data_IF_739172343774
#
_entry.id   IF_739172343774
#
_cell.length_a   1.000
_cell.length_b   1.000
_cell.length_c   1.000
_cell.angle_alpha   90.00
_cell.angle_beta   90.00
_cell.angle_gamma   90.00
#
_symmetry.space_group_name_H-M   'P 1'
#
loop_
_entity.id
_entity.type
_entity.pdbx_description
1 polymer ?
#
# COMPACT_ATOMS: atom_id res chain seq x y z
N UNK A 1 -22.21 -22.96 -57.57
CA UNK A 1 -22.54 -24.06 -57.62
C UNK A 1 -23.19 -24.74 -56.71
N UNK A 2 -24.23 -24.85 -56.46
CA UNK A 2 -24.67 -26.16 -56.45
C UNK A 2 -25.30 -26.95 -54.70
N UNK A 3 -26.42 -26.92 -54.12
CA UNK A 3 -27.59 -27.58 -54.03
C UNK A 3 -27.36 -28.35 -53.14
N UNK A 4 -27.88 -28.80 -51.75
CA UNK A 4 -29.32 -29.25 -52.02
C UNK A 4 -30.30 -29.31 -50.43
N UNK A 5 -30.74 -29.15 -50.18
CA UNK A 5 -31.91 -28.89 -49.24
C UNK A 5 -33.01 -30.47 -49.36
N UNK A 6 -32.97 -31.08 -48.15
CA UNK A 6 -33.79 -31.83 -47.71
C UNK A 6 -34.29 -32.39 -46.61
N UNK A 7 -35.56 -32.30 -46.88
CA UNK A 7 -36.77 -32.20 -45.78
C UNK A 7 -37.37 -33.40 -45.58
N UNK A 8 -37.28 -33.82 -44.41
CA UNK A 8 -38.52 -34.96 -44.37
C UNK A 8 -39.33 -35.43 -43.08
N UNK A 9 -40.25 -34.49 -43.51
CA UNK A 9 -41.80 -34.79 -42.19
C UNK A 9 -42.00 -36.48 -42.00
N UNK A 10 -42.78 -36.43 -40.85
CA UNK A 10 -43.66 -38.18 -40.48
C UNK A 10 -43.39 -38.17 -39.27
N UNK A 11 -44.46 -38.40 -38.76
CA UNK A 11 -46.11 -38.34 -39.01
C UNK A 11 -46.45 -38.96 -37.32
N UNK A 12 -47.44 -38.74 -36.75
CA UNK A 12 -48.67 -38.59 -35.55
C UNK A 12 -48.95 -40.59 -35.30
N UNK A 13 -48.60 -40.66 -34.34
CA UNK A 13 -49.62 -41.75 -33.56
C UNK A 13 -49.93 -42.06 -32.05
N UNK A 14 -51.31 -41.54 -32.09
CA UNK A 14 -52.46 -41.51 -30.80
C UNK A 14 -51.97 -43.14 -30.13
N UNK A 15 -52.11 -43.31 -29.23
CA UNK A 15 -52.21 -45.05 -28.32
C UNK A 15 -53.00 -44.40 -27.16
N UNK A 16 -54.10 -44.11 -27.12
CA UNK A 16 -55.23 -44.30 -26.15
C UNK A 16 -55.10 -45.80 -25.14
N UNK A 17 -54.82 -45.77 -24.04
CA UNK A 17 -54.83 -47.05 -22.91
C UNK A 17 -55.67 -46.11 -21.76
N UNK A 18 -57.02 -46.57 -21.04
CA UNK A 18 -57.35 -45.60 -19.86
C UNK A 18 -57.14 -47.36 -19.28
N UNK A 19 -56.24 -47.14 -17.68
CA UNK A 19 -56.09 -48.16 -17.00
C UNK A 19 -56.28 -47.26 -15.83
N UNK A 20 -57.58 -47.55 -14.52
CA UNK A 20 -57.77 -47.19 -13.36
C UNK A 20 -56.62 -47.58 -12.22
N UNK A 21 -56.22 -46.87 -11.31
CA UNK A 21 -55.25 -47.67 -10.18
C UNK A 21 -54.53 -47.02 -9.60
N UNK A 22 -54.75 -46.12 -8.04
CA UNK A 22 -54.18 -46.19 -7.18
C UNK A 22 -53.36 -45.03 -7.07
N UNK A 23 -53.96 -44.18 -5.77
CA UNK A 23 -53.26 -42.36 -5.46
C UNK A 23 -52.44 -43.31 -4.48
N UNK A 24 -51.16 -42.70 -4.67
CA UNK A 24 -50.07 -42.41 -4.00
C UNK A 24 -49.99 -41.11 -3.27
N UNK A 25 -49.70 -40.95 -2.27
CA UNK A 25 -49.68 -39.42 -1.95
C UNK A 25 -48.11 -38.87 -2.98
N UNK A 26 -49.00 -37.48 -3.29
CA UNK A 26 -47.76 -36.41 -3.77
C UNK A 26 -46.88 -35.87 -2.71
N UNK A 27 -46.03 -35.76 -2.64
CA UNK A 27 -44.74 -34.97 -1.35
C UNK A 27 -45.21 -33.74 -2.37
N UNK A 28 -45.33 -32.49 -1.17
CA UNK A 28 -45.85 -31.62 -1.17
C UNK A 28 -44.41 -30.80 -1.60
N UNK A 29 -45.08 -29.32 -2.65
CA UNK A 29 -43.35 -28.93 -3.51
C UNK A 29 -43.01 -27.99 -1.78
N UNK A 30 -41.46 -28.39 -2.56
CA UNK A 30 -40.29 -27.95 -1.57
C UNK A 30 -40.78 -26.25 -1.41
N UNK A 31 -40.56 -25.54 -0.14
CA UNK A 31 -40.63 -24.34 -0.21
C UNK A 31 -39.39 -23.52 -0.78
N UNK A 32 -39.50 -22.89 -2.02
CA UNK A 32 -38.45 -22.06 -2.21
C UNK A 32 -37.62 -21.25 -1.33
N UNK A 33 -36.22 -21.41 -0.86
CA UNK A 33 -35.36 -20.89 0.01
C UNK A 33 -35.93 -19.50 -0.13
N UNK A 34 -36.43 -18.84 0.78
CA UNK A 34 -36.75 -17.27 0.95
C UNK A 34 -35.29 -16.67 1.07
N UNK A 35 -35.43 -16.00 0.02
CA UNK A 35 -33.71 -14.85 -0.53
C UNK A 35 -34.25 -13.72 1.12
N UNK A 36 -33.37 -14.01 1.92
CA UNK A 36 -32.52 -13.39 2.45
C UNK A 36 -32.71 -12.23 2.49
N UNK A 37 -33.52 -10.81 2.42
CA UNK A 37 -33.48 -9.85 2.09
C UNK A 37 -32.14 -9.12 2.43
N UNK A 38 -31.51 -9.17 1.53
CA UNK A 38 -29.78 -7.65 1.79
C UNK A 38 -30.06 -6.43 2.72
N UNK A 39 -29.68 -6.37 3.62
CA UNK A 39 -30.10 -5.34 4.57
C UNK A 39 -29.35 -4.37 3.64
N UNK A 40 -29.62 -2.81 3.56
CA UNK A 40 -29.53 -2.25 2.21
C UNK A 40 -27.81 -1.50 3.13
N UNK A 41 -26.99 -1.90 2.13
CA UNK A 41 -25.32 -1.63 2.31
C UNK A 41 -25.35 -0.16 2.71
N UNK A 42 -25.06 -0.24 4.22
CA UNK A 42 -24.98 0.87 5.04
C UNK A 42 -23.86 2.08 4.34
N UNK A 43 -24.53 3.00 4.20
CA UNK A 43 -23.43 3.92 3.30
C UNK A 43 -22.41 4.23 3.87
N UNK A 44 -20.74 3.93 3.67
CA UNK A 44 -19.62 4.19 3.85
C UNK A 44 -19.50 5.20 4.88
N UNK A 45 -19.16 5.62 5.86
CA UNK A 45 -19.10 6.63 6.48
C UNK A 45 -18.20 7.97 5.60
N UNK A 46 -18.61 8.77 5.94
CA UNK A 46 -17.67 10.44 5.49
C UNK A 46 -16.44 10.45 6.39
N UNK A 47 -15.60 9.78 5.46
CA UNK A 47 -14.24 9.85 6.22
C UNK A 47 -13.22 11.24 5.90
N UNK A 48 -13.15 12.19 6.41
CA UNK A 48 -11.64 12.97 6.77
C UNK A 48 -10.51 12.67 7.20
N UNK A 49 -9.85 12.23 5.93
CA UNK A 49 -8.48 12.10 6.37
C UNK A 49 -7.38 12.89 6.69
N UNK A 50 -6.57 13.17 8.19
CA UNK A 50 -5.73 14.27 7.90
C UNK A 50 -4.27 13.51 8.43
N UNK A 51 -3.98 12.54 7.55
CA UNK A 51 -2.58 11.76 7.42
C UNK A 51 -2.53 11.16 5.80
N UNK A 52 -2.12 11.38 4.98
CA UNK A 52 -1.33 10.89 3.67
C UNK A 52 -1.81 8.96 3.96
N UNK A 53 -0.94 8.69 5.21
CA UNK A 53 -0.63 7.13 5.29
C UNK A 53 -2.10 6.76 5.47
N UNK A 54 -3.24 7.16 6.36
CA UNK A 54 -4.42 6.42 6.52
C UNK A 54 -5.07 6.84 5.38
N UNK A 55 -5.17 7.89 4.74
CA UNK A 55 -5.84 7.79 3.47
C UNK A 55 -5.13 6.72 2.39
N UNK A 56 -3.99 6.49 2.80
CA UNK A 56 -3.13 5.19 1.89
C UNK A 56 -4.23 3.77 1.85
N UNK A 57 -3.92 3.35 3.82
CA UNK A 57 -4.92 2.51 4.34
C UNK A 57 -6.21 2.48 3.81
N UNK A 58 -6.87 3.48 3.77
CA UNK A 58 -8.49 3.31 3.17
C UNK A 58 -8.88 3.00 2.06
N UNK A 59 -7.56 2.98 1.11
CA UNK A 59 -7.72 3.01 -0.19
C UNK A 59 -7.51 1.54 -0.82
N UNK A 60 -6.18 0.88 0.43
CA UNK A 60 -6.52 -0.27 0.46
C UNK A 60 -7.15 -1.33 0.65
N UNK A 61 -8.23 -0.39 1.35
CA UNK A 61 -9.41 -1.24 1.54
C UNK A 61 -10.71 -0.73 0.71
N UNK A 62 -10.24 -0.08 -0.44
CA UNK A 62 -11.46 0.05 -1.36
C UNK A 62 -12.07 1.24 -0.96
N UNK A 63 -11.89 2.14 0.13
CA UNK A 63 -12.12 3.20 0.15
C UNK A 63 -11.80 4.26 0.02
N UNK A 64 -12.66 5.40 -0.50
CA UNK A 64 -11.95 6.97 -1.26
C UNK A 64 -12.52 7.59 0.13
N UNK A 65 -11.75 8.59 0.92
CA UNK A 65 -12.64 9.46 1.54
C UNK A 65 -13.00 11.02 1.41
N UNK A 66 -13.65 11.40 1.69
CA UNK A 66 -14.23 12.39 1.42
C UNK A 66 -12.94 13.58 1.03
N UNK A 67 -12.21 13.71 1.93
CA UNK A 67 -11.14 14.66 1.58
C UNK A 67 -10.07 14.19 2.81
N UNK A 68 -8.73 14.88 1.94
CA UNK A 68 -7.84 14.04 2.55
C UNK A 68 -6.42 15.55 2.35
N UNK A 69 -5.52 14.81 3.70
CA UNK A 69 -4.25 16.29 3.36
C UNK A 69 -3.20 15.67 2.28
N UNK A 70 -2.50 16.84 1.64
CA UNK A 70 -1.74 16.53 0.54
C UNK A 70 -0.20 16.26 0.89
N UNK A 71 0.73 15.86 -0.01
CA UNK A 71 1.62 16.25 0.41
C UNK A 71 2.75 18.02 0.20
N UNK A 72 3.42 17.80 1.30
CA UNK A 72 3.75 19.14 1.73
C UNK A 72 4.88 20.04 0.57
N UNK A 73 5.74 18.97 0.04
CA UNK A 73 6.81 19.47 -0.84
C UNK A 73 5.85 19.48 -2.26
N UNK A 74 4.84 18.28 -2.79
CA UNK A 74 4.20 18.48 -3.84
C UNK A 74 3.20 19.18 -3.89
N UNK A 75 2.53 19.66 -3.03
CA UNK A 75 1.02 20.64 -3.09
C UNK A 75 0.32 20.04 -3.64
N UNK A 76 0.09 18.52 -3.85
CA UNK A 76 -0.86 17.50 -4.37
C UNK A 76 -0.63 16.61 -3.59
N UNK A 77 -2.10 15.48 -4.28
CA UNK A 77 -1.84 14.14 -3.76
C UNK A 77 -0.52 13.47 -4.25
N UNK A 78 -0.37 12.24 -3.63
CA UNK A 78 1.01 11.68 -4.12
C UNK A 78 0.83 10.73 -5.20
N UNK A 79 1.82 10.95 -5.92
CA UNK A 79 1.45 10.52 -7.69
C UNK A 79 0.98 8.94 -7.86
N UNK A 80 1.46 7.95 -6.71
CA UNK A 80 0.58 6.87 -6.88
C UNK A 80 -0.39 6.16 -6.21
N UNK A 81 -0.88 7.81 -6.03
CA UNK A 81 -2.71 7.55 -5.54
C UNK A 81 -3.44 8.99 -6.41
N UNK A 82 -2.74 9.59 -6.91
CA UNK A 82 -3.44 10.59 -7.14
C UNK A 82 -4.77 10.04 -7.87
N UNK A 83 -4.63 9.35 -8.89
CA UNK A 83 -5.78 9.05 -10.07
C UNK A 83 -7.07 8.52 -9.04
N UNK A 84 -6.60 7.95 -7.77
CA UNK A 84 -7.91 7.16 -6.71
C UNK A 84 -8.32 8.36 -6.01
N UNK A 85 -7.77 10.22 -5.68
CA UNK A 85 -8.13 10.76 -5.32
C UNK A 85 -9.03 11.81 -5.92
N UNK A 86 -9.48 11.71 -7.24
CA UNK A 86 -9.95 12.65 -7.94
C UNK A 86 -10.94 13.82 -7.36
N UNK A 87 -11.79 12.66 -7.10
CA UNK A 87 -13.23 13.45 -5.87
C UNK A 87 -13.23 13.62 -4.77
N UNK A 88 -11.92 13.36 -4.23
CA UNK A 88 -11.12 13.77 -3.16
C UNK A 88 -10.99 15.29 -2.65
N UNK A 89 -11.97 15.89 -1.36
CA UNK A 89 -11.10 17.10 -1.54
C UNK A 89 -10.08 17.54 -0.56
N UNK A 90 -8.86 18.17 -1.19
CA UNK A 90 -7.79 18.56 -0.50
C UNK A 90 -7.87 19.04 0.52
N UNK A 91 -7.37 18.90 1.81
CA UNK A 91 -7.64 19.18 3.48
C UNK A 91 -6.25 20.06 3.81
N UNK A 92 -5.20 20.98 3.12
CA UNK A 92 -4.27 21.41 3.22
C UNK A 92 -3.13 20.84 3.43
N UNK A 93 -2.02 20.43 4.01
CA UNK A 93 -0.57 19.94 4.13
C UNK A 93 -0.43 19.61 5.82
N UNK A 94 -0.30 17.80 6.21
CA UNK A 94 -0.42 17.33 6.65
C UNK A 94 0.29 17.94 8.18
N UNK A 95 1.07 18.97 8.50
CA UNK A 95 1.25 19.81 8.85
C UNK A 95 0.67 21.34 9.36
N UNK A 96 0.07 21.45 8.51
CA UNK A 96 -1.09 22.51 8.39
C UNK A 96 -2.31 22.21 7.61
N UNK A 97 -3.46 21.24 8.38
CA UNK A 97 -4.63 21.10 7.95
C UNK A 97 -5.35 22.33 8.01
N UNK A 98 -6.59 22.40 6.50
CA UNK A 98 -7.40 23.52 6.50
C UNK A 98 -8.82 22.68 7.20
N UNK A 99 -9.14 23.63 8.43
CA UNK A 99 -9.86 23.68 9.10
C UNK A 99 -11.58 23.85 8.85
N UNK A 100 -11.70 25.19 7.78
CA UNK A 100 -12.55 25.35 7.15
C UNK A 100 -13.11 24.27 6.20
N UNK A 101 -12.27 23.69 5.57
CA UNK A 101 -12.17 22.55 4.49
C UNK A 101 -12.89 21.52 5.28
N UNK A 102 -11.83 20.79 6.29
CA UNK A 102 -13.00 19.77 6.94
C UNK A 102 -14.19 20.05 7.58
N UNK A 103 -14.53 21.22 8.13
CA UNK A 103 -15.22 21.63 8.32
C UNK A 103 -16.86 21.53 6.82
N UNK A 104 -16.79 22.20 6.11
CA UNK A 104 -17.29 22.19 5.02
C UNK A 104 -17.93 20.95 4.33
N UNK A 105 -16.78 19.96 4.52
CA UNK A 105 -17.21 18.53 4.25
C UNK A 105 -18.50 18.07 4.86
N UNK A 106 -18.58 18.19 6.49
CA UNK A 106 -19.42 17.57 7.28
C UNK A 106 -18.85 15.91 7.41
N UNK A 107 -17.90 16.18 8.03
CA UNK A 107 -17.51 14.32 7.81
C UNK A 107 -18.16 13.81 9.11
N UNK A 108 -18.67 12.36 8.87
CA UNK A 108 -18.83 11.50 10.12
C UNK A 108 -18.08 11.14 10.60
N UNK A 109 -16.45 11.00 10.65
CA UNK A 109 -15.50 11.09 11.43
C UNK A 109 -14.24 11.57 10.52
N UNK A 110 -13.21 11.97 11.60
CA UNK A 110 -11.89 12.49 11.15
C UNK A 110 -10.57 11.05 12.28
N UNK A 111 -9.71 10.96 10.62
CA UNK A 111 -8.75 10.20 10.91
C UNK A 111 -7.48 11.09 11.36
N UNK A 112 -6.85 11.03 12.43
CA UNK A 112 -5.67 11.80 12.94
C UNK A 112 -4.57 10.62 13.42
N UNK A 113 -3.41 11.41 12.43
CA UNK A 113 -1.99 10.63 13.00
C UNK A 113 -1.35 11.26 14.16
N UNK A 114 -1.26 10.68 14.88
CA UNK A 114 -0.89 11.12 16.48
C UNK A 114 0.07 12.25 16.19
N UNK A 115 1.20 12.21 15.41
CA UNK A 115 2.62 12.48 15.22
C UNK A 115 1.86 13.89 14.39
N UNK A 116 1.15 14.46 14.15
CA UNK A 116 0.81 15.94 13.14
C UNK A 116 -0.59 16.53 13.78
N UNK A 117 -1.29 15.28 14.31
CA UNK A 117 -2.77 15.59 15.42
C UNK A 117 -2.28 16.69 16.38
N UNK A 118 -1.51 16.71 16.66
CA UNK A 118 -0.49 17.67 18.62
C UNK A 118 -1.57 16.94 19.40
N UNK A 119 -0.53 17.64 20.48
CA UNK A 119 -1.51 17.17 21.63
C UNK A 119 -3.21 17.52 22.27
N UNK A 120 -3.47 18.70 21.40
CA UNK A 120 -4.77 18.88 21.51
C UNK A 120 -5.68 18.56 20.29
N UNK A 121 -6.55 17.73 20.73
CA UNK A 121 -7.51 17.40 19.21
C UNK A 121 -8.64 18.11 19.21
N UNK A 122 -8.93 18.92 20.26
CA UNK A 122 -10.74 19.18 20.40
C UNK A 122 -11.21 20.28 19.11
N UNK A 123 -10.14 20.61 18.32
CA UNK A 123 -10.52 21.43 17.14
C UNK A 123 -11.09 20.14 16.41
N UNK A 124 -10.75 19.29 16.27
CA UNK A 124 -11.57 18.56 15.44
C UNK A 124 -12.67 17.78 15.84
N UNK A 125 -12.87 17.16 17.46
CA UNK A 125 -14.14 17.00 17.66
C UNK A 125 -14.93 17.85 17.92
N UNK A 126 -14.90 18.90 17.55
CA UNK A 126 -15.67 20.30 17.32
C UNK A 126 -15.97 19.68 15.99
N UNK A 127 -15.65 19.23 14.85
CA UNK A 127 -16.29 18.97 13.86
C UNK A 127 -16.88 18.01 13.86
N UNK A 128 -16.26 16.71 14.17
CA UNK A 128 -17.00 15.11 14.25
C UNK A 128 -15.87 14.52 15.48
N UNK A 129 -16.71 13.17 15.57
CA UNK A 129 -16.21 12.36 16.26
C UNK A 129 -15.13 11.96 15.01
N UNK A 130 -13.53 11.97 16.63
CA UNK A 130 -12.05 12.39 15.69
C UNK A 130 -11.64 10.43 16.24
N UNK A 131 -10.60 9.89 15.50
CA UNK A 131 -10.25 8.54 15.59
C UNK A 131 -9.04 8.92 15.43
N UNK A 132 -7.83 8.73 16.84
CA UNK A 132 -6.26 8.99 16.97
C UNK A 132 -5.91 7.58 16.42
N UNK A 133 -4.80 7.67 15.28
CA UNK A 133 -3.83 6.32 15.50
C UNK A 133 -2.41 6.82 15.66
N UNK A 134 -1.65 6.48 16.37
CA UNK A 134 -0.26 6.23 16.58
C UNK A 134 0.36 5.23 15.78
N UNK A 135 1.23 6.03 14.36
CA UNK A 135 1.52 5.21 13.31
C UNK A 135 3.12 4.63 14.01
N UNK A 136 3.31 4.72 14.91
CA UNK A 136 4.85 4.84 15.49
C UNK A 136 4.54 2.80 16.34
N UNK A 137 3.05 2.87 16.91
CA UNK A 137 3.01 1.83 17.28
C UNK A 137 2.50 0.56 16.66
N UNK A 138 2.83 -0.40 16.80
CA UNK A 138 2.27 -1.98 15.88
C UNK A 138 3.10 -1.70 14.31
N UNK A 139 2.22 -2.47 13.61
CA UNK A 139 2.72 -2.79 12.00
C UNK A 139 1.54 -1.75 11.14
N UNK A 140 1.66 -2.03 10.01
CA UNK A 140 0.86 -1.87 8.58
C UNK A 140 -0.24 -2.55 9.17
N UNK A 141 0.10 -3.70 8.99
CA UNK A 141 -1.43 -4.73 9.37
C UNK A 141 -1.93 -4.82 10.62
N UNK A 142 -1.28 -4.11 11.68
CA UNK A 142 -2.23 -3.78 12.51
C UNK A 142 -3.31 -2.63 12.20
N UNK A 143 -2.75 -1.40 11.93
CA UNK A 143 -3.56 0.29 11.21
C UNK A 143 -4.48 -0.45 10.28
N UNK A 144 -4.02 -1.52 9.28
CA UNK A 144 -5.08 -1.73 8.54
C UNK A 144 -6.57 -2.90 8.88
N UNK A 145 -6.07 -3.51 10.07
CA UNK A 145 -6.66 -4.24 10.43
C UNK A 145 -7.89 -3.43 11.50
N UNK A 146 -7.09 -2.14 12.36
CA UNK A 146 -8.15 -1.43 12.87
C UNK A 146 -9.23 -0.52 12.23
N UNK A 147 -8.21 -0.10 11.13
CA UNK A 147 -9.67 0.45 9.88
C UNK A 147 -10.84 -0.50 9.48
N UNK A 148 -10.19 -1.46 9.10
CA UNK A 148 -10.91 -2.35 8.65
C UNK A 148 -12.36 -2.51 9.62
N UNK A 149 -12.21 -2.79 10.37
CA UNK A 149 -13.07 -2.82 11.82
C UNK A 149 -14.18 -1.39 11.77
N UNK A 150 -13.09 -0.34 11.42
CA UNK A 150 -14.01 0.86 11.96
C UNK A 150 -15.09 1.27 10.41
N UNK A 151 -14.59 0.46 9.60
CA UNK A 151 -15.37 0.67 8.13
C UNK A 151 -15.98 -0.61 7.93
N UNK A 152 -16.29 -1.46 8.43
CA UNK A 152 -16.93 -3.09 8.36
C UNK A 152 -16.32 -3.66 6.83
N UNK A 153 -14.99 -3.64 7.03
CA UNK A 153 -13.86 -4.47 6.44
C UNK A 153 -12.98 -5.14 6.37
N UNK A 154 -13.37 -6.13 7.71
CA UNK A 154 -12.55 -6.55 8.10
C UNK A 154 -11.81 -8.16 6.95
N UNK A 155 -13.04 -8.27 6.44
CA UNK A 155 -12.54 -9.42 5.44
C UNK A 155 -11.76 -8.67 4.22
N UNK A 156 -11.84 -7.41 3.98
CA UNK A 156 -11.00 -6.60 2.75
C UNK A 156 -9.38 -6.55 3.50
N UNK A 157 -9.45 -6.26 4.94
CA UNK A 157 -8.30 -6.26 5.84
C UNK A 157 -7.25 -7.51 5.38
N UNK A 158 -8.12 -8.14 5.85
CA UNK A 158 -7.44 -9.79 6.09
C UNK A 158 -6.93 -10.39 4.81
N UNK A 159 -8.11 -10.61 3.55
CA UNK A 159 -7.68 -10.41 2.54
C UNK A 159 -6.08 -10.01 1.84
N UNK A 160 -6.09 -8.39 1.77
CA UNK A 160 -5.07 -7.60 1.43
C UNK A 160 -3.60 -8.13 2.19
N UNK A 161 -3.85 -8.44 3.80
CA UNK A 161 -2.65 -9.24 3.96
C UNK A 161 -1.91 -10.40 3.75
N UNK A 162 -3.02 -11.00 3.46
CA UNK A 162 -2.57 -12.70 3.26
C UNK A 162 -2.02 -12.60 1.71
N UNK A 163 -2.69 -11.95 0.59
CA UNK A 163 -2.07 -11.39 -0.65
C UNK A 163 -0.82 -10.86 -0.78
N UNK A 164 -0.41 -9.96 0.50
CA UNK A 164 0.93 -9.47 0.24
C UNK A 164 1.62 -10.35 1.21
N UNK A 165 1.41 -11.47 1.97
CA UNK A 165 2.29 -12.44 2.40
C UNK A 165 3.10 -13.41 1.70
N UNK A 166 1.75 -13.69 0.94
CA UNK A 166 1.53 -14.70 -0.11
C UNK A 166 3.17 -14.17 -1.42
N UNK A 167 2.97 -12.60 -1.53
CA UNK A 167 3.57 -12.12 -2.37
C UNK A 167 5.23 -11.30 -2.11
N UNK A 168 5.34 -11.38 -0.52
CA UNK A 168 6.56 -11.02 0.31
C UNK A 168 7.28 -12.26 -0.09
N UNK A 169 6.48 -13.69 0.57
CA UNK A 169 7.36 -15.22 0.28
C UNK A 169 8.17 -14.68 -1.14
N UNK A 170 7.86 -14.89 -2.29
CA UNK A 170 8.06 -14.81 -3.39
C UNK A 170 9.26 -13.70 -3.88
N UNK A 171 8.78 -12.35 -3.10
CA UNK A 171 9.75 -11.67 -3.70
C UNK A 171 10.97 -11.57 -2.41
N UNK A 172 10.91 -12.09 -1.49
CA UNK A 172 11.84 -12.45 -0.95
C UNK A 172 12.99 -13.73 -1.32
N UNK A 173 12.48 -14.74 -1.93
CA UNK A 173 13.47 -15.78 -2.70
C UNK A 173 13.54 -14.90 -4.00
N UNK A 174 12.97 -13.94 -4.89
CA UNK A 174 13.81 -13.83 -5.80
C UNK A 174 15.35 -13.24 -5.57
N UNK A 175 15.00 -12.21 -4.11
CA UNK A 175 15.99 -11.09 -3.62
C UNK A 175 17.21 -12.30 -3.65
N UNK A 176 17.03 -12.99 -2.83
CA UNK A 176 17.75 -14.38 -2.41
C UNK A 176 18.81 -14.78 -3.94
N UNK A 177 18.09 -15.38 -4.55
CA UNK A 177 18.78 -15.63 -5.47
C UNK A 177 19.38 -14.82 -6.51
N UNK A 178 18.86 -13.80 -6.37
CA UNK A 178 19.62 -12.35 -7.00
C UNK A 178 21.17 -12.07 -6.15
N UNK A 179 20.38 -11.74 -5.06
CA UNK A 179 21.65 -11.13 -3.74
C UNK A 179 22.65 -12.52 -3.14
N UNK A 180 21.93 -13.22 -2.75
CA UNK A 180 22.44 -14.63 -1.67
C UNK A 180 21.20 -13.96 -0.43
N UNK A 181 21.45 -15.44 -0.07
CA UNK A 181 20.67 -15.02 1.38
C UNK A 181 21.00 -14.28 2.76
N UNK A 182 22.34 -14.19 2.45
CA UNK A 182 23.13 -13.66 3.77
C UNK A 182 23.47 -11.90 3.39
N UNK A 183 23.28 -11.64 2.14
CA UNK A 183 23.22 -10.24 1.49
C UNK A 183 22.71 -9.11 2.55
N UNK A 184 23.67 -8.51 2.66
CA UNK A 184 23.60 -7.28 3.68
C UNK A 184 23.18 -5.68 2.61
N UNK A 185 21.94 -4.99 3.03
CA UNK A 185 21.61 -3.96 2.29
C UNK A 185 21.74 -2.77 3.25
N UNK A 186 21.67 -1.44 2.35
CA UNK A 186 20.96 -0.10 3.24
C UNK A 186 20.65 0.68 2.30
N UNK A 187 19.56 1.46 2.95
CA UNK A 187 18.95 2.27 1.78
C UNK A 187 19.81 3.59 1.82
N UNK A 188 19.54 4.36 0.73
CA UNK A 188 20.53 6.10 0.87
C UNK A 188 18.67 6.66 0.28
N UNK A 189 18.70 8.27 0.58
CA UNK A 189 18.01 9.37 -0.14
C UNK A 189 19.19 10.48 -0.48
N UNK A 190 18.99 10.56 -1.57
CA UNK A 190 19.85 11.86 -1.94
C UNK A 190 18.82 13.08 -2.51
N UNK A 191 19.09 14.20 -1.58
CA UNK A 191 18.56 15.44 -1.49
C UNK A 191 19.26 16.24 -2.33
N UNK A 192 18.75 17.79 -2.70
CA UNK A 192 19.35 18.76 -3.36
C UNK A 192 20.70 18.93 -2.05
N UNK A 193 20.75 18.79 -0.93
CA UNK A 193 21.44 19.28 0.18
C UNK A 193 22.31 18.06 0.71
N UNK A 194 21.70 16.89 0.94
CA UNK A 194 22.45 15.92 1.72
C UNK A 194 22.39 14.92 1.33
N UNK A 195 23.13 13.48 1.60
CA UNK A 195 23.07 12.25 1.53
C UNK A 195 22.61 11.63 2.53
N UNK A 196 21.32 10.72 2.94
CA UNK A 196 20.76 9.94 3.49
C UNK A 196 21.16 8.33 4.26
N UNK A 197 21.21 8.26 5.31
CA UNK A 197 21.11 6.99 5.09
C UNK A 197 19.91 6.23 6.04
N UNK A 198 19.06 5.48 5.46
CA UNK A 198 17.62 4.76 6.08
C UNK A 198 18.46 3.89 7.65
N UNK A 199 17.69 4.04 8.68
CA UNK A 199 18.30 2.77 10.02
C UNK A 199 16.90 2.24 9.10
N UNK A 200 16.62 1.26 10.88
CA UNK A 200 15.74 -0.02 10.39
C UNK A 200 14.18 0.76 10.62
N UNK A 201 14.04 1.54 11.00
CA UNK A 201 12.93 2.06 11.64
C UNK A 201 12.13 2.78 10.09
N UNK A 202 10.62 2.74 10.25
CA UNK A 202 10.04 3.29 8.80
C UNK A 202 10.88 4.56 8.14
N UNK A 203 10.31 4.78 7.18
CA UNK A 203 9.50 4.01 6.51
C UNK A 203 10.52 2.61 5.41
N UNK A 204 11.67 2.85 5.29
CA UNK A 204 12.01 1.41 4.81
C UNK A 204 12.71 0.53 5.25
N UNK A 205 12.67 0.23 6.86
CA UNK A 205 13.34 -0.48 7.69
C UNK A 205 11.99 -1.59 7.44
N UNK A 206 10.83 -1.58 8.23
CA UNK A 206 10.03 -2.57 7.79
C UNK A 206 10.28 -3.64 6.52
N UNK A 207 9.95 -2.70 5.47
CA UNK A 207 9.95 -3.74 4.53
C UNK A 207 10.96 -4.24 4.09
N UNK A 208 12.26 -3.43 4.41
CA UNK A 208 13.52 -4.50 3.60
C UNK A 208 13.72 -5.35 4.81
N UNK A 209 13.85 -5.02 5.95
CA UNK A 209 14.54 -5.87 7.07
C UNK A 209 13.63 -6.94 8.12
N UNK A 210 12.55 -6.42 8.00
CA UNK A 210 11.38 -7.12 8.61
C UNK A 210 10.69 -8.19 7.72
N UNK A 211 9.95 -7.24 6.48
CA UNK A 211 9.19 -8.39 5.52
C UNK A 211 10.44 -9.07 4.67
N UNK A 212 10.72 -8.17 3.85
CA UNK A 212 12.13 -9.14 3.05
C UNK A 212 12.90 -9.62 3.57
N UNK A 213 13.46 -9.65 5.39
CA UNK A 213 14.33 -10.54 5.65
C UNK A 213 15.99 -9.79 5.36
N UNK A 214 16.16 -8.96 5.08
CA UNK A 214 17.21 -8.83 4.13
C UNK A 214 18.19 -8.28 5.73
N UNK A 215 19.19 -8.33 5.44
CA UNK A 215 20.54 -7.86 6.85
C UNK A 215 20.61 -6.87 6.33
N UNK A 216 20.58 -5.68 7.24
CA UNK A 216 21.25 -4.35 7.41
C UNK A 216 22.57 -4.34 7.51
N UNK A 217 23.01 -3.73 6.37
CA UNK A 217 24.77 -2.95 6.45
C UNK A 217 25.26 -2.45 7.95
N UNK A 218 26.22 -2.83 8.18
CA UNK A 218 27.04 -2.83 9.19
C UNK A 218 26.34 -1.45 10.32
N UNK A 219 27.27 -0.50 9.22
CA UNK A 219 26.69 1.44 9.08
C UNK A 219 25.26 1.44 9.78
N UNK A 220 24.34 1.01 8.78
CA UNK A 220 23.09 0.37 8.88
C UNK A 220 22.26 0.67 10.76
N UNK A 221 22.70 -0.33 11.50
CA UNK A 221 22.61 -0.45 13.21
C UNK A 221 23.06 0.50 13.61
N UNK A 222 24.00 1.54 13.32
CA UNK A 222 24.94 2.38 14.17
C UNK A 222 24.07 3.75 14.18
N UNK A 223 22.48 3.63 12.61
CA UNK A 223 21.65 4.75 12.82
C UNK A 223 20.85 4.20 14.10
N UNK A 224 20.61 5.35 14.83
CA UNK A 224 19.94 5.47 16.09
C UNK A 224 18.25 4.86 15.93
N UNK A 225 17.73 4.10 17.03
CA UNK A 225 16.88 3.42 16.92
C UNK A 225 15.27 4.86 17.18
N UNK A 226 16.12 5.71 17.53
CA UNK A 226 14.58 6.98 17.33
C UNK A 226 14.92 7.85 15.93
N UNK A 227 15.34 7.59 15.13
CA UNK A 227 16.02 8.29 13.79
C UNK A 227 15.02 7.34 12.93
N UNK A 228 14.96 7.84 11.67
CA UNK A 228 14.59 7.00 10.69
C UNK A 228 15.89 7.02 9.35
N UNK A 229 16.59 8.15 9.83
CA UNK A 229 18.11 8.02 8.79
C UNK A 229 19.12 9.12 9.72
N UNK A 230 20.13 8.74 9.36
CA UNK A 230 21.35 9.64 9.37
C UNK A 230 21.59 10.50 8.31
N UNK A 231 22.09 11.60 8.22
CA UNK A 231 22.77 12.18 7.35
C UNK A 231 24.74 12.17 7.73
N UNK A 232 24.58 11.65 5.99
CA UNK A 232 26.17 11.41 6.27
C UNK A 232 27.25 12.10 4.95
N UNK A 233 28.50 12.15 5.44
CA UNK A 233 29.16 12.24 4.24
C UNK A 233 29.24 11.19 3.26
N UNK A 234 30.24 11.64 2.07
CA UNK A 234 30.14 10.56 0.87
C UNK A 234 31.59 9.50 1.59
N UNK A 235 32.26 10.22 2.46
CA UNK A 235 33.62 9.49 2.75
C UNK A 235 33.59 8.75 4.20
N UNK A 236 32.02 8.57 4.36
CA UNK A 236 31.78 7.65 5.20
C UNK A 236 31.31 6.62 4.84
N UNK A 237 30.91 6.63 3.34
CA UNK A 237 30.00 5.29 2.70
C UNK A 237 31.09 3.66 3.10
N UNK A 238 32.61 3.92 2.92
CA UNK A 238 32.60 2.52 3.20
C UNK A 238 32.32 1.68 4.29
N UNK A 239 32.19 2.26 5.24
CA UNK A 239 31.86 2.30 6.59
C UNK A 239 30.38 1.23 6.75
N UNK A 240 29.74 1.16 5.69
CA UNK A 240 28.80 0.80 5.22
C UNK A 240 28.61 -0.95 5.03
N UNK A 241 29.69 -0.63 4.05
CA UNK A 241 30.05 -1.50 3.19
C UNK A 241 28.92 -3.13 2.67
N UNK A 242 27.94 -2.27 2.35
CA UNK A 242 26.95 -3.24 1.77
C UNK A 242 26.45 -4.17 0.76
N UNK A 243 26.09 -5.44 0.41
CA UNK A 243 26.28 -5.75 -0.74
C UNK A 243 25.53 -5.25 -1.52
N UNK A 244 24.07 -4.93 -1.46
CA UNK A 244 23.00 -3.93 -2.15
C UNK A 244 22.93 -2.45 -1.50
N UNK A 245 22.58 -1.66 -2.41
CA UNK A 245 22.27 -0.63 -2.26
C UNK A 245 20.78 -0.20 -2.63
N UNK A 246 19.40 0.30 -2.32
CA UNK A 246 18.68 0.68 -2.56
C UNK A 246 18.94 2.32 -2.77
N UNK A 247 18.91 2.71 -3.97
CA UNK A 247 19.16 4.64 -3.64
C UNK A 247 17.75 5.61 -4.61
N UNK A 248 17.13 6.16 -3.78
CA UNK A 248 16.06 7.34 -3.99
C UNK A 248 16.83 8.91 -4.04
N UNK A 249 16.51 9.34 -5.34
CA UNK A 249 16.81 10.48 -5.73
C UNK A 249 15.89 11.41 -5.34
N UNK A 250 16.17 12.23 -4.69
CA UNK A 250 14.29 13.18 -4.67
C UNK A 250 14.42 13.40 -5.98
N UNK A 251 12.69 14.30 -5.93
CA UNK A 251 12.42 15.28 -7.62
C UNK A 251 12.71 16.36 -7.58
N UNK A 252 13.16 17.08 -6.02
CA UNK A 252 13.93 18.85 -5.82
C UNK A 252 14.73 18.95 -6.67
N UNK A 253 15.03 20.33 -7.40
CA UNK A 253 16.25 20.46 -7.97
C UNK A 253 17.26 19.94 -7.15
N UNK A 254 18.37 20.02 -8.14
CA UNK A 254 19.67 19.46 -7.66
C UNK A 254 19.57 17.97 -6.63
N UNK A 255 18.93 17.37 -6.47
CA UNK A 255 19.13 16.24 -6.04
C UNK A 255 19.83 15.13 -7.26
N UNK A 256 19.63 15.15 -8.35
CA UNK A 256 20.16 14.60 -9.73
C UNK A 256 21.72 14.87 -9.27
N UNK A 257 21.88 16.37 -9.88
CA UNK A 257 23.19 16.73 -9.56
C UNK A 257 23.92 16.32 -9.00
N UNK A 258 23.63 16.29 -7.46
CA UNK A 258 24.28 15.72 -6.28
C UNK A 258 24.26 14.03 -6.51
N UNK A 259 23.49 13.38 -6.88
CA UNK A 259 23.95 12.14 -7.16
C UNK A 259 24.33 11.80 -8.26
N UNK A 260 24.65 12.36 -9.49
CA UNK A 260 25.91 12.41 -10.72
C UNK A 260 27.18 12.32 -9.72
N UNK A 261 27.36 13.55 -9.07
CA UNK A 261 28.20 13.76 -8.02
C UNK A 261 28.96 12.53 -7.34
N UNK A 262 27.90 12.14 -6.28
CA UNK A 262 28.23 10.75 -5.69
C UNK A 262 28.54 9.68 -6.80
N UNK A 263 27.93 9.02 -7.35
CA UNK A 263 27.81 8.40 -8.61
C UNK A 263 29.31 8.52 -9.51
N UNK A 264 30.19 9.50 -9.86
CA UNK A 264 31.81 9.74 -10.30
C UNK A 264 32.44 9.51 -8.82
N UNK A 265 32.18 9.62 -7.88
CA UNK A 265 33.50 9.82 -6.66
C UNK A 265 34.21 8.24 -6.56
N UNK A 266 35.19 8.56 -6.29
CA UNK A 266 36.27 7.06 -6.48
C UNK A 266 35.56 6.24 -5.09
N UNK A 267 35.45 7.19 -4.07
CA UNK A 267 34.83 6.21 -2.91
C UNK A 267 33.40 5.33 -3.10
N UNK A 268 31.85 5.85 -3.88
CA UNK A 268 31.53 5.61 -4.59
C UNK A 268 31.37 4.06 -5.47
N UNK A 269 32.47 4.53 -6.62
CA UNK A 269 32.80 3.58 -7.16
C UNK A 269 33.74 2.51 -6.29
N UNK A 270 33.86 2.56 -5.65
CA UNK A 270 35.14 1.16 -4.60
C UNK A 270 34.15 0.67 -4.07
N UNK A 271 32.97 1.03 -3.65
CA UNK A 271 31.77 0.30 -2.71
C UNK A 271 31.63 -1.36 -3.21
N UNK A 272 31.54 -2.15 -2.35
CA UNK A 272 31.01 -3.57 -2.90
C UNK A 272 29.95 -3.82 -3.80
N UNK A 273 28.66 -2.70 -3.39
CA UNK A 273 27.58 -3.15 -4.27
C UNK A 273 27.67 -2.28 -5.45
N UNK A 274 28.51 -1.41 -6.00
CA UNK A 274 28.61 -0.94 -6.91
C UNK A 274 29.99 -1.24 -8.26
N UNK A 275 30.61 -2.16 -7.23
CA UNK A 275 31.41 -3.37 -8.34
C UNK A 275 30.70 -4.23 -8.36
N UNK A 276 29.89 -4.85 -7.76
CA UNK A 276 28.72 -5.84 -8.13
C UNK A 276 27.72 -5.79 -8.75
N UNK A 277 27.46 -4.63 -9.22
CA UNK A 277 26.20 -3.79 -10.19
C UNK A 277 24.76 -3.88 -9.45
N UNK A 278 25.38 -3.70 -7.84
CA UNK A 278 23.49 -3.99 -7.02
C UNK A 278 23.49 -2.95 -6.54
N UNK A 279 23.21 -1.87 -6.75
CA UNK A 279 22.60 -0.92 -7.15
C UNK A 279 21.20 -0.35 -7.67
N UNK A 280 20.24 -0.05 -7.23
CA UNK A 280 19.16 -0.36 -7.62
C UNK A 280 18.49 0.77 -7.39
N UNK A 281 18.01 1.90 -8.11
CA UNK A 281 17.77 3.14 -8.12
C UNK A 281 15.81 2.99 -7.98
N UNK A 282 15.63 3.14 -7.18
CA UNK A 282 14.18 3.17 -6.73
C UNK A 282 13.01 4.39 -6.44
N UNK A 283 12.07 4.60 -6.77
CA UNK A 283 11.25 5.70 -6.60
C UNK A 283 10.70 6.47 -5.83
N UNK A 284 11.03 7.42 -5.06
CA UNK A 284 10.58 8.25 -3.63
C UNK A 284 9.31 7.49 -3.04
N UNK A 285 8.32 7.54 -4.03
CA UNK A 285 6.93 6.83 -4.20
C UNK A 285 6.69 5.57 -4.96
N UNK A 286 6.76 4.58 -4.48
CA UNK A 286 5.60 4.56 -3.12
C UNK A 286 6.80 3.88 -2.02
N UNK A 287 7.83 4.13 -1.93
CA UNK A 287 8.86 3.60 -1.16
C UNK A 287 9.11 4.14 0.30
N UNK A 288 8.47 5.25 -0.05
CA UNK A 288 8.41 6.21 1.53
C UNK A 288 7.30 6.15 1.89
N UNK A 289 6.31 5.40 1.18
CA UNK A 289 4.70 5.46 2.10
C UNK A 289 4.84 3.93 3.02
N UNK A 290 4.50 4.16 4.26
CA UNK A 290 4.68 3.33 4.90
C UNK A 290 3.24 2.73 5.34
N UNK A 291 1.95 3.06 4.78
CA UNK A 291 1.25 2.16 4.67
C UNK A 291 0.68 1.16 4.25
N UNK A 292 -0.38 0.18 4.05
CA UNK A 292 -0.74 -0.58 3.92
C UNK A 292 -0.63 -0.96 2.11
N UNK A 293 -1.03 0.16 1.57
CA UNK A 293 -0.85 0.49 -0.02
C UNK A 293 0.54 1.00 -0.67
N UNK A 294 1.18 2.02 -0.17
CA UNK A 294 2.33 2.08 -0.26
C UNK A 294 3.55 0.78 0.68
N UNK A 295 3.25 0.01 0.80
CA UNK A 295 4.01 -0.97 1.54
C UNK A 295 4.13 -2.41 0.28
N UNK A 296 2.40 -2.51 -0.21
CA UNK A 296 2.29 -3.42 -1.13
C UNK A 296 2.90 -2.70 -2.42
N UNK A 297 2.70 -1.51 -2.53
CA UNK A 297 3.16 -0.91 -4.38
C UNK A 297 4.96 -0.90 -4.20
N UNK A 298 5.62 -1.27 -2.84
CA UNK A 298 6.80 -0.99 -2.93
C UNK A 298 7.50 -2.12 -3.11
N UNK A 299 5.98 -3.59 -2.96
CA UNK A 299 6.48 -4.54 -2.51
C UNK A 299 6.62 -5.31 -4.20
N UNK A 300 5.42 -4.37 -5.27
CA UNK A 300 5.59 -4.48 -6.44
C UNK A 300 6.90 -4.05 -7.44
N UNK A 301 6.93 -3.40 -7.02
CA UNK A 301 8.03 -2.68 -8.02
C UNK A 301 9.60 -3.29 -7.29
N UNK A 302 9.70 -3.69 -6.20
CA UNK A 302 10.93 -4.66 -6.05
C UNK A 302 10.57 -6.02 -6.38
N UNK A 303 9.50 -6.59 -6.84
CA UNK A 303 9.59 -7.89 -7.77
C UNK A 303 9.55 -7.64 -9.18
N UNK A 304 9.07 -6.46 -9.92
CA UNK A 304 9.53 -6.31 -10.97
C UNK A 304 10.79 -6.06 -11.23
N UNK A 305 11.76 -5.47 -10.30
CA UNK A 305 13.61 -5.15 -10.45
C UNK A 305 14.03 -6.82 -10.45
N UNK A 306 13.49 -7.14 -9.34
CA UNK A 306 13.97 -8.73 -9.45
C UNK A 306 14.04 -10.02 -9.88
N UNK A 307 12.43 -10.18 -10.34
CA UNK A 307 12.30 -11.26 -11.68
C UNK A 307 13.20 -10.61 -12.91
N UNK A 308 13.81 -9.88 -13.13
CA UNK A 308 14.74 -9.76 -14.10
C UNK A 308 15.85 -10.35 -13.94
#
# INVERSE_FOLDING_TARGET
>A
MKKTLMILLSAVSMITVSACGQATPQPAPAAAPTATADKPAAKAPRIASVSIHLTNDLLALGITPVGSVIGGDLKAFLPHVADRLKDTKPLGVVTEPDMEAILSLKPDVIYLDKQYAGKDISKYEKIAPSVVFDLDEGTWRDHLKKIGKLVDRDKEAETFIKDYETQKERVKGLINDKLGKDATVMAVRVTAKELRVFGTRRPMGPLLYEDLGLKPAKGVEKVSKDKSFDVISQEVLPDYDADAIFVIVNREDGAEKLYKQIESNPIWQGLKAVKSKHVYLIPDQPWLDYSALGTKMALDDAEKKFAK
#
